data_IF_505584233240
#
_entry.id   IF_505584233240
#
_cell.length_a   1.000
_cell.length_b   1.000
_cell.length_c   1.000
_cell.angle_alpha   90.00
_cell.angle_beta   90.00
_cell.angle_gamma   90.00
#
_symmetry.space_group_name_H-M   'P 1'
#
loop_
_entity.id
_entity.type
_entity.pdbx_description
1 polymer ?
#
# COMPACT_ATOMS: atom_id res chain seq x y z
N UNK A 1 -13.54 -16.86 -13.80
CA UNK A 1 -14.38 -16.78 -12.41
C UNK A 1 -14.23 -15.24 -12.05
N UNK A 2 -15.14 -14.44 -12.08
CA UNK A 2 -15.29 -12.86 -11.72
C UNK A 2 -14.28 -12.41 -10.41
N UNK A 3 -13.03 -11.78 -10.43
CA UNK A 3 -12.36 -11.66 -9.19
C UNK A 3 -13.56 -10.38 -8.50
N UNK A 4 -13.57 -10.57 -7.07
CA UNK A 4 -14.11 -10.35 -6.29
C UNK A 4 -13.08 -9.38 -5.15
N UNK A 5 -13.99 -8.05 -4.52
CA UNK A 5 -13.67 -7.56 -3.22
C UNK A 5 -12.74 -8.42 -2.38
N UNK A 6 -13.52 -9.56 -1.99
CA UNK A 6 -12.90 -10.51 -0.88
C UNK A 6 -11.74 -11.24 -1.40
N UNK A 7 -11.59 -11.66 -2.90
CA UNK A 7 -10.58 -12.06 -3.11
C UNK A 7 -9.33 -11.14 -3.06
N UNK A 8 -9.35 -9.83 -2.81
CA UNK A 8 -8.59 -8.86 -3.04
C UNK A 8 -8.03 -8.69 -1.40
N UNK A 9 -9.06 -8.69 -0.29
CA UNK A 9 -8.86 -8.33 0.64
C UNK A 9 -8.20 -9.75 1.45
N UNK A 10 -8.11 -10.92 1.06
CA UNK A 10 -7.60 -11.97 1.04
C UNK A 10 -6.51 -11.91 0.87
N UNK A 11 -5.46 -11.38 -0.72
CA UNK A 11 -4.55 -10.82 -0.83
C UNK A 11 -3.45 -10.44 -0.19
N UNK A 12 -4.21 -8.78 0.07
CA UNK A 12 -3.83 -8.01 0.92
C UNK A 12 -3.16 -8.11 2.05
N UNK A 13 -3.99 -9.50 2.63
CA UNK A 13 -3.94 -9.83 4.47
C UNK A 13 -2.90 -10.92 4.02
N UNK A 14 -3.11 -11.73 3.42
CA UNK A 14 -1.34 -12.57 3.52
C UNK A 14 -0.11 -11.72 3.01
N UNK A 15 -0.17 -10.68 2.03
CA UNK A 15 0.86 -9.92 1.76
C UNK A 15 1.44 -9.10 2.62
N UNK A 16 0.31 -8.59 3.61
CA UNK A 16 0.62 -8.02 4.98
C UNK A 16 1.33 -8.91 5.60
N UNK A 17 0.77 -9.30 6.02
CA UNK A 17 1.30 -10.56 6.99
C UNK A 17 2.66 -10.70 6.74
N UNK A 18 2.89 -11.19 5.20
CA UNK A 18 4.39 -11.25 4.65
C UNK A 18 4.95 -10.30 5.09
N UNK A 19 4.76 -8.52 4.94
CA UNK A 19 5.30 -7.76 5.78
C UNK A 19 5.82 -7.53 6.89
N UNK A 20 4.91 -7.95 8.06
CA UNK A 20 4.92 -8.06 9.48
C UNK A 20 5.75 -9.62 9.87
N UNK A 21 5.98 -10.13 9.13
CA UNK A 21 6.36 -11.55 9.42
C UNK A 21 7.97 -11.14 9.35
N UNK A 22 8.58 -10.90 8.13
CA UNK A 22 10.01 -9.65 7.49
C UNK A 22 10.29 -8.45 8.71
N UNK A 23 9.24 -7.94 9.38
CA UNK A 23 9.72 -6.90 10.45
C UNK A 23 9.98 -7.73 11.96
N UNK A 24 9.43 -8.81 11.54
CA UNK A 24 9.68 -9.71 13.49
C UNK A 24 11.10 -10.04 12.76
N UNK A 25 11.37 -11.19 12.11
CA UNK A 25 12.92 -11.48 11.79
C UNK A 25 13.46 -10.48 11.67
N UNK A 26 13.54 -9.57 10.67
CA UNK A 26 15.10 -8.85 10.21
C UNK A 26 14.53 -7.00 10.67
N UNK A 27 13.52 -6.63 11.62
CA UNK A 27 13.61 -5.48 12.36
C UNK A 27 13.24 -4.60 11.25
N UNK A 28 12.78 -4.83 9.63
CA UNK A 28 12.43 -4.65 8.35
C UNK A 28 11.22 -4.94 7.85
N UNK A 29 10.53 -4.08 7.31
CA UNK A 29 9.60 -4.39 6.58
C UNK A 29 9.92 -4.67 5.14
N UNK A 30 10.02 -5.81 4.47
CA UNK A 30 10.20 -6.03 3.15
C UNK A 30 9.57 -5.64 2.08
N UNK A 31 9.82 -4.32 1.21
CA UNK A 31 9.02 -3.57 0.22
C UNK A 31 8.38 -4.64 -0.84
N UNK A 32 6.81 -5.07 -0.93
CA UNK A 32 6.92 -6.28 -2.19
C UNK A 32 5.39 -5.98 -2.62
N UNK A 33 5.78 -6.09 -4.14
CA UNK A 33 4.97 -5.51 -4.74
C UNK A 33 3.82 -6.97 -5.46
N UNK A 34 2.25 -6.66 -5.20
CA UNK A 34 1.70 -8.04 -5.72
C UNK A 34 0.79 -7.68 -6.67
N UNK A 35 1.13 -8.46 -8.50
CA UNK A 35 0.37 -8.10 -9.27
C UNK A 35 -0.80 -9.45 -9.32
N UNK A 36 -1.96 -9.08 -9.76
CA UNK A 36 -3.14 -10.27 -9.57
C UNK A 36 -3.35 -9.92 -11.05
N UNK A 37 -3.33 -11.32 -11.64
CA UNK A 37 -4.41 -11.59 -13.07
C UNK A 37 -5.44 -12.62 -12.61
N UNK A 38 -6.63 -12.58 -12.80
CA UNK A 38 -8.20 -12.99 -12.27
C UNK A 38 -7.96 -14.89 -12.35
N UNK A 39 -7.02 -14.15 -14.03
CA UNK A 39 -7.80 -16.03 -14.68
C UNK A 39 -6.53 -17.09 -14.37
N UNK A 40 -5.36 -16.62 -14.16
CA UNK A 40 -4.03 -17.07 -14.20
C UNK A 40 -3.46 -17.14 -12.85
N UNK A 41 -2.91 -16.09 -12.13
CA UNK A 41 -2.22 -16.23 -11.17
C UNK A 41 -1.86 -15.04 -10.29
N UNK A 42 -1.26 -14.77 -8.82
CA UNK A 42 -0.72 -13.48 -8.34
C UNK A 42 0.27 -13.75 -7.95
N UNK A 43 1.00 -12.91 -8.71
CA UNK A 43 2.97 -12.75 -8.88
C UNK A 43 3.61 -11.79 -7.47
N UNK A 44 4.35 -11.80 -6.63
CA UNK A 44 5.13 -11.27 -5.68
C UNK A 44 6.51 -11.06 -6.43
N UNK A 45 6.74 -9.39 -5.96
CA UNK A 45 7.80 -9.22 -6.38
C UNK A 45 8.45 -8.28 -5.37
N UNK A 46 9.78 -8.79 -5.07
CA UNK A 46 10.14 -7.70 -3.89
C UNK A 46 10.92 -6.64 -4.37
N UNK A 47 10.88 -5.40 -3.67
CA UNK A 47 11.19 -4.25 -4.31
C UNK A 47 12.33 -3.74 -3.02
N UNK A 48 13.69 -3.99 -3.35
CA UNK A 48 14.78 -3.88 -2.37
C UNK A 48 14.93 -2.52 -2.17
N UNK A 49 15.13 -1.37 -3.06
CA UNK A 49 15.05 0.21 -3.02
C UNK A 49 14.10 0.61 -2.91
N UNK A 50 12.82 -0.08 -2.66
CA UNK A 50 11.57 0.42 -2.50
C UNK A 50 10.58 0.50 -3.97
N UNK A 51 9.52 1.92 -3.86
CA UNK A 51 9.30 2.33 -4.95
C UNK A 51 10.58 2.71 -6.17
N UNK A 52 9.98 2.07 -7.80
CA UNK A 52 11.37 1.76 -8.19
C UNK A 52 11.28 3.50 -8.92
N UNK A 53 12.44 3.81 -10.03
CA UNK A 53 11.94 5.29 -10.72
C UNK A 53 11.18 5.02 -12.06
N UNK A 54 11.50 6.35 -12.50
CA UNK A 54 10.47 6.38 -13.50
C UNK A 54 10.31 5.16 -14.46
N UNK A 55 12.08 4.80 -15.23
CA UNK A 55 12.43 3.46 -16.22
C UNK A 55 12.26 1.99 -15.07
N UNK A 56 11.94 2.47 -13.77
CA UNK A 56 11.36 0.28 -13.61
C UNK A 56 10.06 0.73 -13.10
N UNK A 57 9.52 2.07 -12.70
CA UNK A 57 7.94 1.78 -13.03
C UNK A 57 7.36 1.48 -14.45
N UNK A 58 7.81 2.42 -15.29
CA UNK A 58 7.53 1.81 -16.97
C UNK A 58 7.74 0.08 -17.31
N UNK A 59 8.97 -0.66 -16.66
CA UNK A 59 9.21 -1.47 -16.68
C UNK A 59 7.78 -2.75 -16.11
N UNK A 60 7.26 -2.38 -14.92
CA UNK A 60 6.73 -2.70 -14.17
C UNK A 60 5.53 -2.41 -15.10
N UNK A 61 4.96 -1.66 -15.35
CA UNK A 61 3.96 -1.22 -16.31
C UNK A 61 3.35 -2.65 -17.37
N UNK A 62 4.54 -2.53 -17.88
CA UNK A 62 4.81 -3.14 -19.00
C UNK A 62 4.34 -4.42 -18.69
N UNK A 63 5.37 -4.70 -17.57
CA UNK A 63 4.98 -6.57 -17.14
C UNK A 63 3.55 -6.57 -16.77
N UNK A 64 3.08 -5.70 -15.66
CA UNK A 64 1.81 -5.84 -15.33
C UNK A 64 0.75 -5.53 -16.53
N UNK A 65 0.45 -5.10 -17.28
CA UNK A 65 -0.04 -5.77 -19.29
C UNK A 65 0.18 -6.47 -19.60
N UNK A 66 1.50 -7.09 -19.60
CA UNK A 66 1.92 -8.71 -20.27
C UNK A 66 1.02 -9.31 -19.74
N UNK A 67 1.22 -9.74 -18.15
CA UNK A 67 0.17 -10.34 -17.43
C UNK A 67 -1.14 -10.22 -17.51
N UNK A 68 -1.82 -9.48 -17.89
CA UNK A 68 -3.10 -9.13 -18.08
C UNK A 68 -3.42 -8.90 -16.07
N UNK A 69 -2.57 -8.02 -15.47
CA UNK A 69 -3.09 -7.81 -14.15
C UNK A 69 -3.96 -6.67 -14.07
N UNK A 70 -5.32 -7.18 -13.33
CA UNK A 70 -6.26 -6.51 -13.04
C UNK A 70 -6.51 -5.41 -12.20
N UNK A 71 -5.64 -5.89 -10.84
CA UNK A 71 -4.91 -5.69 -9.49
C UNK A 71 -3.85 -5.55 -8.98
N UNK A 72 -3.99 -4.40 -7.93
CA UNK A 72 -1.97 -4.71 -7.49
C UNK A 72 -2.42 -4.33 -5.69
N UNK A 73 -1.48 -4.82 -5.20
CA UNK A 73 -1.49 -4.47 -4.03
C UNK A 73 0.17 -4.29 -3.23
N UNK A 74 0.40 -3.58 -2.27
CA UNK A 74 1.83 -2.84 -1.86
C UNK A 74 2.26 -2.73 -0.98
N UNK A 75 2.86 -3.24 -0.07
CA UNK A 75 3.70 -3.61 0.93
C UNK A 75 4.38 -2.69 1.55
N UNK A 76 4.83 -1.69 2.60
CA UNK A 76 5.96 -1.49 2.78
C UNK A 76 5.80 -0.85 4.39
N UNK A 77 7.15 -0.38 4.84
CA UNK A 77 6.93 0.55 6.03
C UNK A 77 6.52 1.70 5.94
N UNK A 78 6.17 2.59 6.65
CA UNK A 78 6.19 4.10 6.32
C UNK A 78 5.40 4.99 7.71
N UNK A 79 5.59 6.14 7.29
CA UNK A 79 5.32 7.17 8.21
C UNK A 79 3.49 6.90 8.11
N UNK A 80 2.63 7.36 8.85
CA UNK A 80 1.10 7.82 8.98
C UNK A 80 1.22 8.97 10.33
N UNK A 81 0.69 9.86 9.21
CA UNK A 81 0.53 11.08 10.54
C UNK A 81 -1.05 11.57 10.13
N UNK A 82 -1.38 12.01 11.22
CA UNK A 82 -3.09 12.49 11.15
C UNK A 82 -3.19 13.76 10.79
N UNK A 83 -4.28 14.26 9.86
CA UNK A 83 -5.06 15.74 9.62
C UNK A 83 -6.10 15.75 10.31
N UNK A 84 -6.39 16.33 11.22
CA UNK A 84 -7.95 16.44 11.51
C UNK A 84 -8.28 18.11 11.14
N UNK A 85 -8.94 18.04 10.40
CA UNK A 85 -9.94 19.04 10.01
C UNK A 85 -11.29 19.16 9.43
N UNK A 86 -11.72 19.92 9.33
CA UNK A 86 -13.76 19.59 9.05
C UNK A 86 -13.61 19.49 7.09
N UNK A 87 -14.56 18.63 6.83
CA UNK A 87 -14.65 18.19 5.62
C UNK A 87 -14.13 19.19 4.48
N UNK A 88 -14.95 20.36 4.79
CA UNK A 88 -15.49 21.35 3.56
C UNK A 88 -13.31 22.26 3.60
N UNK A 89 -12.82 21.64 4.45
CA UNK A 89 -11.42 22.11 4.20
C UNK A 89 -10.57 20.88 3.59
N UNK A 90 -10.83 19.98 3.58
CA UNK A 90 -10.28 18.78 2.85
C UNK A 90 -10.59 19.11 1.12
N UNK A 91 -11.96 19.12 0.89
CA UNK A 91 -12.11 19.49 0.12
C UNK A 91 -11.43 20.50 -0.82
N UNK A 92 -11.04 21.96 -0.35
CA UNK A 92 -10.25 23.02 -1.02
C UNK A 92 -9.06 22.74 -1.15
N UNK A 93 -8.35 21.49 -0.20
CA UNK A 93 -6.66 21.42 -0.11
C UNK A 93 -5.91 20.61 -1.66
N UNK A 94 -5.49 20.85 -2.13
CA UNK A 94 -4.76 20.23 -2.76
C UNK A 94 -3.63 19.13 -2.46
N UNK A 95 -3.72 18.50 -3.37
CA UNK A 95 -2.69 17.05 -2.81
C UNK A 95 -1.53 17.56 -1.76
N UNK A 96 -0.34 18.58 -2.46
CA UNK A 96 0.36 19.13 -2.56
C UNK A 96 0.70 20.21 -1.08
N UNK A 97 -0.66 20.29 -0.70
CA UNK A 97 -0.87 21.32 0.64
C UNK A 97 -1.06 20.99 1.53
N UNK A 98 -1.01 19.09 1.72
CA UNK A 98 -0.95 18.31 3.01
C UNK A 98 0.15 18.24 3.04
N UNK A 99 0.78 18.15 4.37
CA UNK A 99 2.19 17.94 5.08
C UNK A 99 2.63 16.42 5.13
N UNK A 100 3.38 16.15 4.79
CA UNK A 100 4.41 14.85 4.53
C UNK A 100 3.88 13.58 5.90
N UNK A 101 3.55 13.17 5.99
CA UNK A 101 2.84 12.31 7.22
C UNK A 101 4.71 11.85 7.69
N UNK A 102 5.28 11.94 7.57
CA UNK A 102 6.97 11.90 7.98
C UNK A 102 7.58 13.48 8.87
N UNK A 103 6.70 14.53 8.59
CA UNK A 103 6.78 15.80 8.80
C UNK A 103 6.17 16.25 10.01
N UNK A 104 4.88 15.43 10.07
CA UNK A 104 4.35 15.59 11.39
C UNK A 104 4.54 14.94 12.53
N UNK A 105 4.38 15.97 13.22
CA UNK A 105 5.23 15.85 15.13
C UNK A 105 4.10 14.12 15.83
N UNK A 106 2.56 14.09 15.41
CA UNK A 106 2.00 12.95 16.01
C UNK A 106 2.59 11.28 15.10
N UNK A 107 3.47 11.62 13.78
CA UNK A 107 3.73 10.41 12.93
C UNK A 107 3.95 9.35 13.39
N UNK A 108 3.78 8.10 12.87
CA UNK A 108 3.62 6.32 13.52
C UNK A 108 3.95 6.23 12.24
N UNK A 109 5.35 5.35 12.64
CA UNK A 109 5.97 4.18 11.97
C UNK A 109 4.57 3.07 11.91
N UNK A 110 4.36 2.48 10.84
CA UNK A 110 3.60 1.20 10.34
C UNK A 110 4.29 0.62 8.75
N UNK A 111 3.64 -0.31 9.14
CA UNK A 111 3.54 -1.69 8.20
C UNK A 111 2.19 -1.49 8.02
N UNK A 112 2.26 -1.22 6.30
CA UNK A 112 1.58 -0.31 5.42
C UNK A 112 1.16 -1.38 4.36
N UNK A 113 -0.16 -1.60 4.02
CA UNK A 113 -0.75 -2.13 2.65
C UNK A 113 -1.97 -1.83 1.95
N UNK A 114 -1.29 -1.10 0.98
CA UNK A 114 -2.20 -0.96 -0.31
C UNK A 114 -3.00 -1.46 -1.51
N UNK A 115 -3.98 -1.21 -1.63
CA UNK A 115 -4.39 -1.96 -2.86
C UNK A 115 -5.35 -1.09 -4.07
N UNK A 116 -4.96 -1.63 -5.06
CA UNK A 116 -5.47 -1.18 -6.15
C UNK A 116 -6.92 -1.30 -6.66
N UNK A 117 -8.30 -1.62 -7.18
CA UNK A 117 -9.33 -2.02 -7.52
C UNK A 117 -9.17 -2.01 -9.21
N UNK A 118 -9.54 -3.20 -10.05
CA UNK A 118 -9.74 -2.64 -11.73
C UNK A 118 -10.63 -1.08 -11.38
N UNK A 119 -10.69 -0.28 -11.92
CA UNK A 119 -11.49 1.02 -12.65
C UNK A 119 -10.86 1.88 -11.84
N UNK A 120 -9.37 1.67 -11.12
CA UNK A 120 -8.82 3.16 -10.55
C UNK A 120 -9.11 4.05 -9.34
N UNK A 121 -10.44 2.98 -8.30
CA UNK A 121 -10.55 4.27 -8.28
C UNK A 121 -10.67 3.41 -6.12
N UNK A 122 -10.73 2.00 -6.13
CA UNK A 122 -11.05 1.39 -4.86
C UNK A 122 -9.34 1.02 -4.23
N UNK A 123 -9.67 1.45 -2.90
CA UNK A 123 -8.57 1.32 -1.89
C UNK A 123 -9.05 0.45 -0.82
N UNK A 124 -8.08 -0.86 -0.96
CA UNK A 124 -7.94 -1.30 0.47
C UNK A 124 -6.65 -0.58 1.03
N UNK A 125 -6.78 -0.27 2.24
CA UNK A 125 -5.65 0.12 2.89
C UNK A 125 -5.21 -0.81 4.62
N UNK A 126 -4.37 -1.51 4.35
CA UNK A 126 -4.27 -2.02 6.10
C UNK A 126 -3.36 -1.80 6.59
N UNK A 127 -3.37 -1.57 7.76
CA UNK A 127 -2.14 -0.95 8.83
C UNK A 127 -1.84 -1.63 10.17
N UNK A 128 -0.36 -1.68 10.52
CA UNK A 128 0.06 -2.28 11.47
C UNK A 128 0.70 -1.20 11.98
N UNK A 129 0.63 -0.70 12.93
CA UNK A 129 1.87 0.19 14.39
C UNK A 129 2.65 0.08 14.59
N UNK A 130 3.71 0.45 14.30
CA UNK A 130 5.01 -0.30 14.75
C UNK A 130 5.34 1.13 16.37
N UNK A 131 5.73 0.09 16.97
CA UNK A 131 6.13 0.82 17.83
C UNK A 131 7.78 0.65 18.45
N UNK A 132 8.42 1.78 18.34
CA UNK A 132 10.13 1.09 18.56
C UNK A 132 10.18 1.65 20.64
N UNK A 133 10.97 0.56 21.16
CA UNK A 133 11.47 0.88 22.04
C UNK A 133 12.83 0.33 22.56
N UNK A 134 13.52 0.87 23.35
CA UNK A 134 14.96 0.09 23.47
C UNK A 134 15.43 -1.16 23.24
N UNK A 135 14.32 -2.07 23.51
CA UNK A 135 14.75 -3.60 23.79
C UNK A 135 14.00 -4.35 22.01
N UNK A 136 13.68 -3.13 20.81
CA UNK A 136 13.47 -3.23 19.85
C UNK A 136 11.87 -2.92 18.95
N UNK A 137 11.46 -3.31 18.55
CA UNK A 137 9.81 -2.90 17.70
C UNK A 137 8.72 -4.34 18.28
N UNK A 138 7.71 -3.65 18.45
CA UNK A 138 6.20 -4.08 18.59
C UNK A 138 5.37 -4.05 17.76
N UNK A 139 4.47 -4.86 17.26
CA UNK A 139 3.85 -4.85 15.77
C UNK A 139 2.48 -4.89 16.78
N UNK A 140 1.57 -3.56 16.72
CA UNK A 140 -0.02 -3.69 17.26
C UNK A 140 -0.79 -4.59 15.79
N UNK A 141 -2.33 -4.70 16.41
CA UNK A 141 -3.58 -5.34 15.78
C UNK A 141 -3.14 -4.78 14.70
N UNK A 142 -3.59 -5.39 13.55
CA UNK A 142 -3.69 -4.85 11.96
C UNK A 142 -5.23 -4.71 11.82
N UNK A 143 -5.15 -3.89 11.07
CA UNK A 143 -6.77 -3.10 10.79
C UNK A 143 -6.61 -2.66 9.63
N UNK A 144 -7.82 -2.52 9.12
CA UNK A 144 -8.43 -2.17 7.75
C UNK A 144 -8.58 -0.90 8.34
N UNK A 145 -8.18 0.45 7.37
CA UNK A 145 -8.51 2.09 7.06
C UNK A 145 -9.53 1.65 6.25
N UNK A 146 -11.11 2.81 6.92
CA UNK A 146 -12.03 3.41 6.13
C UNK A 146 -10.92 4.30 4.75
N UNK A 147 -11.93 4.40 3.69
CA UNK A 147 -11.22 4.85 2.23
C UNK A 147 -11.23 6.29 2.39
N UNK A 148 -12.13 7.42 3.97
CA UNK A 148 -11.97 8.74 3.91
C UNK A 148 -10.93 8.97 4.82
N UNK A 149 -10.46 7.96 5.46
CA UNK A 149 -9.02 8.09 6.15
C UNK A 149 -7.95 8.02 5.30
N UNK A 150 -7.80 7.46 4.26
CA UNK A 150 -6.44 8.06 3.61
C UNK A 150 -6.16 8.42 2.26
N UNK A 151 -5.25 8.75 1.22
CA UNK A 151 -5.40 8.96 0.08
C UNK A 151 -4.97 8.45 -0.97
N UNK A 152 -4.60 8.37 -2.39
CA UNK A 152 -4.54 7.78 -3.61
C UNK A 152 -3.52 7.40 -3.20
N UNK A 153 -2.85 6.45 -3.79
CA UNK A 153 -1.58 5.70 -4.52
C UNK A 153 -1.28 5.43 -5.97
N UNK A 154 -1.37 7.09 -6.23
CA UNK A 154 -1.03 7.17 -7.76
C UNK A 154 -0.19 6.30 -8.65
N UNK A 155 1.12 5.86 -8.00
CA UNK A 155 2.01 4.87 -8.64
C UNK A 155 1.15 3.20 -8.60
N UNK A 156 0.81 2.86 -7.76
CA UNK A 156 0.29 1.83 -7.71
C UNK A 156 -1.00 1.92 -8.57
N UNK A 157 -2.03 2.96 -8.84
CA UNK A 157 -2.92 2.79 -9.76
C UNK A 157 -2.03 2.94 -11.37
N UNK A 158 -1.23 4.10 -11.65
CA UNK A 158 -0.55 3.46 -12.76
C UNK A 158 0.01 2.42 -13.30
N UNK A 159 -0.59 1.53 -12.41
CA UNK A 159 0.67 -0.09 -12.95
C UNK A 159 -0.76 -0.67 -13.67
N UNK A 160 -1.56 -0.76 -13.46
CA UNK A 160 -2.92 -1.14 -13.78
C UNK A 160 -4.22 -0.39 -14.31
N UNK A 161 -3.60 0.58 -14.85
CA UNK A 161 -3.91 1.43 -15.70
C UNK A 161 -4.51 1.28 -16.95
N UNK A 162 -5.54 1.06 -18.08
CA UNK A 162 -6.00 0.96 -18.72
C UNK A 162 -4.85 1.56 -19.97
N UNK A 163 -4.21 1.40 -20.83
CA UNK A 163 -3.23 2.50 -21.77
C UNK A 163 -3.73 3.76 -21.84
#
# INVERSE_FOLDING_TARGET
MAFTRSALEQACTLLHRSGELSHREIGITVPQLLLINPDDAAEVTVLFDGIPDAAGSAQLRRHAARIGAVAAAYTVESWLGYVSAPLSVFERLAPDDLPRAGEMPDRREAVTTTAVWPGGHTFLHRITVITRTPAGSRLGPARWMRARDYGTNRWLESLIAPP
#
